data_IF_604777189308
#
_entry.id   IF_604777189308
#
_cell.length_a   1.000
_cell.length_b   1.000
_cell.length_c   1.000
_cell.angle_alpha   90.00
_cell.angle_beta   90.00
_cell.angle_gamma   90.00
#
_symmetry.space_group_name_H-M   'P 1'
#
loop_
_entity.id
_entity.type
_entity.pdbx_description
1 polymer ?
#
# COMPACT_ATOMS: atom_id res chain seq x y z
N UNK A 1 2.97 -5.21 16.01
CA UNK A 1 2.15 -4.26 14.71
C UNK A 1 2.66 -4.88 13.43
N UNK A 2 1.53 -5.18 12.99
CA UNK A 2 2.02 -5.53 11.53
C UNK A 2 1.95 -4.06 10.43
N UNK A 3 2.41 -4.70 8.98
CA UNK A 3 1.84 -3.33 8.14
C UNK A 3 0.51 -3.16 8.06
N UNK A 4 -0.33 -4.38 7.92
CA UNK A 4 -1.68 -3.73 8.07
C UNK A 4 -2.30 -2.07 9.03
N UNK A 5 -1.96 -2.81 10.31
CA UNK A 5 -1.89 -1.98 11.87
C UNK A 5 -1.79 -0.71 11.73
N UNK A 6 -0.08 -0.91 10.71
CA UNK A 6 0.40 0.66 10.37
C UNK A 6 -0.44 1.31 8.95
N UNK A 7 -0.93 0.61 8.30
CA UNK A 7 -1.52 1.26 7.11
C UNK A 7 -3.35 1.52 8.09
N UNK A 8 -3.81 0.98 9.02
CA UNK A 8 -5.09 1.50 9.45
C UNK A 8 -4.65 2.58 10.74
N UNK A 9 -3.53 2.57 10.87
CA UNK A 9 -2.56 3.85 11.61
C UNK A 9 -3.26 5.34 10.79
N UNK A 10 -2.42 4.42 9.60
CA UNK A 10 -1.62 6.10 9.07
C UNK A 10 -3.07 6.81 8.14
N UNK A 11 -4.40 5.31 7.69
CA UNK A 11 -5.17 6.23 6.57
C UNK A 11 -5.81 7.51 7.11
N UNK A 12 -6.33 7.53 8.47
CA UNK A 12 -7.24 8.33 8.48
C UNK A 12 -6.99 9.89 8.93
N UNK A 13 -5.42 10.17 8.94
CA UNK A 13 -4.63 11.57 8.31
C UNK A 13 -3.44 11.07 7.77
N UNK A 14 -3.35 10.63 6.52
CA UNK A 14 -1.94 10.41 6.22
C UNK A 14 -0.95 11.20 6.13
N UNK A 15 -1.04 12.71 6.10
CA UNK A 15 -0.40 13.88 6.14
C UNK A 15 0.29 14.06 7.59
N UNK A 16 0.01 13.82 8.59
CA UNK A 16 0.34 13.36 9.82
C UNK A 16 2.13 12.74 9.83
N UNK A 17 1.78 11.68 9.26
CA UNK A 17 3.17 10.26 9.14
C UNK A 17 3.94 10.77 8.20
N UNK A 18 3.22 11.72 7.03
CA UNK A 18 3.95 11.76 5.76
C UNK A 18 4.55 12.87 5.12
N UNK A 19 3.86 13.85 6.09
CA UNK A 19 4.25 15.41 5.53
C UNK A 19 3.10 15.52 4.28
N UNK A 20 3.34 15.39 2.94
CA UNK A 20 3.04 15.33 1.91
C UNK A 20 2.53 13.97 1.00
N UNK A 21 0.96 14.57 0.85
CA UNK A 21 -0.05 13.77 0.87
C UNK A 21 0.12 13.37 -0.68
N UNK A 22 1.50 11.99 -0.59
CA UNK A 22 1.90 11.07 -1.64
C UNK A 22 2.16 9.87 -1.69
N UNK A 23 1.94 8.84 -2.78
CA UNK A 23 1.81 7.53 -3.19
C UNK A 23 3.08 7.43 -2.49
N UNK A 24 4.53 7.86 -3.31
CA UNK A 24 5.65 7.89 -2.95
C UNK A 24 6.36 7.48 -1.26
N UNK A 25 5.61 8.87 -0.73
CA UNK A 25 6.02 9.50 0.73
C UNK A 25 5.37 8.18 1.38
N UNK A 26 3.99 7.66 1.35
CA UNK A 26 3.63 6.41 1.93
C UNK A 26 4.75 5.42 2.00
N UNK A 27 4.86 4.64 0.43
CA UNK A 27 5.93 3.80 0.17
C UNK A 27 7.48 3.43 0.97
N UNK A 28 7.70 4.87 0.54
CA UNK A 28 9.19 4.98 1.56
C UNK A 28 9.10 5.12 3.38
N UNK A 29 8.07 5.82 3.62
CA UNK A 29 7.64 5.80 5.04
C UNK A 29 7.75 4.08 5.82
N UNK A 30 6.81 3.17 4.87
CA UNK A 30 6.39 1.93 5.23
C UNK A 30 7.35 1.40 4.68
N UNK A 31 8.52 1.51 3.80
CA UNK A 31 9.43 0.86 3.65
C UNK A 31 10.49 1.39 4.94
N UNK A 32 10.86 2.39 5.37
CA UNK A 32 11.45 3.02 6.68
C UNK A 32 10.92 1.97 7.96
N UNK A 33 9.99 1.77 7.81
CA UNK A 33 8.99 1.37 8.67
C UNK A 33 9.20 -0.07 9.43
N UNK A 34 9.35 -0.79 7.94
CA UNK A 34 9.83 -2.54 7.51
C UNK A 34 11.17 -2.57 7.98
N UNK A 35 11.76 -1.78 7.60
CA UNK A 35 13.35 -2.13 7.45
C UNK A 35 13.83 -1.88 9.53
N UNK A 36 12.67 -1.51 9.97
CA UNK A 36 13.05 -0.88 11.72
C UNK A 36 13.59 -2.63 12.14
N UNK A 37 12.26 -3.20 11.88
CA UNK A 37 12.51 -4.76 12.31
C UNK A 37 12.35 -6.20 11.88
N UNK A 38 13.28 -7.11 11.55
CA UNK A 38 13.48 -8.64 10.96
C UNK A 38 12.42 -9.20 11.10
N UNK A 39 11.62 -9.18 12.11
CA UNK A 39 10.80 -10.42 12.65
C UNK A 39 9.91 -10.68 11.62
N UNK A 40 9.83 -12.48 11.14
CA UNK A 40 8.35 -12.52 10.21
C UNK A 40 7.42 -12.05 10.34
N UNK A 41 6.72 -11.23 11.88
CA UNK A 41 5.20 -11.06 11.49
C UNK A 41 5.12 -9.55 11.35
N UNK A 42 6.52 -9.13 10.68
CA UNK A 42 6.99 -7.99 9.82
C UNK A 42 6.35 -7.76 8.31
N UNK A 43 6.13 -9.29 7.81
CA UNK A 43 5.72 -9.91 6.44
C UNK A 43 4.67 -9.17 5.74
N UNK A 44 5.60 -8.30 5.53
CA UNK A 44 4.84 -6.72 4.28
C UNK A 44 4.51 -7.90 3.18
N UNK A 45 4.44 -9.48 2.70
CA UNK A 45 3.66 -10.07 1.88
C UNK A 45 2.44 -9.70 1.68
N UNK A 46 1.49 -9.05 2.61
CA UNK A 46 0.33 -8.70 2.37
C UNK A 46 0.59 -7.65 1.09
N UNK A 47 1.44 -6.80 1.76
CA UNK A 47 1.63 -5.73 0.56
C UNK A 47 2.28 -5.35 -0.34
N UNK A 48 3.53 -5.98 0.01
CA UNK A 48 4.88 -6.32 -1.42
C UNK A 48 4.75 -7.16 -2.30
N UNK A 49 3.93 -8.45 -1.96
CA UNK A 49 3.74 -9.32 -2.78
C UNK A 49 2.19 -9.39 -3.21
N UNK A 50 1.00 -10.15 -2.32
CA UNK A 50 0.08 -10.26 -2.62
C UNK A 50 -1.23 -8.99 -3.17
N UNK A 51 -0.42 -8.00 -2.52
CA UNK A 51 -1.42 -6.74 -3.12
C UNK A 51 -0.54 -6.11 -4.13
N UNK A 52 0.76 -6.33 -4.42
CA UNK A 52 1.31 -6.10 -5.71
C UNK A 52 0.88 -6.89 -6.80
N UNK A 53 0.91 -8.30 -7.06
CA UNK A 53 0.50 -9.50 -7.90
C UNK A 53 -0.79 -9.22 -8.30
N UNK A 54 -2.00 -8.93 -7.05
CA UNK A 54 -3.40 -8.37 -7.24
C UNK A 54 -3.62 -7.52 -8.06
N UNK A 55 -2.85 -5.92 -7.99
CA UNK A 55 -2.47 -5.07 -8.72
C UNK A 55 -1.83 -5.80 -10.05
N UNK A 56 -1.22 -5.83 -10.27
CA UNK A 56 -0.39 -6.51 -11.67
C UNK A 56 -1.96 -6.92 -12.44
N UNK A 57 -2.48 -8.41 -11.63
CA UNK A 57 -3.47 -8.87 -12.51
C UNK A 57 -4.47 -7.75 -12.75
N UNK A 58 -5.24 -7.13 -11.92
CA UNK A 58 -6.22 -6.22 -12.15
C UNK A 58 -5.93 -5.17 -13.15
N UNK A 59 -5.01 -4.53 -13.61
CA UNK A 59 -4.33 -3.36 -14.52
C UNK A 59 -3.99 -4.13 -15.70
N UNK A 60 -3.61 -5.58 -15.89
CA UNK A 60 -2.76 -6.06 -16.77
C UNK A 60 -1.31 -4.93 -17.20
N UNK A 61 -0.88 -5.06 -15.98
CA UNK A 61 0.43 -4.46 -16.17
C UNK A 61 1.66 -5.62 -15.44
N UNK A 62 3.00 -5.28 -16.60
CA UNK A 62 3.75 -6.26 -16.02
C UNK A 62 5.50 -5.58 -16.30
N UNK A 63 6.21 -5.57 -14.92
CA UNK A 63 7.34 -4.80 -15.66
C UNK A 63 7.29 -4.04 -13.85
N UNK A 64 9.11 -3.57 -14.24
CA UNK A 64 9.76 -3.10 -12.73
C UNK A 64 9.20 -1.67 -11.94
N UNK A 65 9.25 -2.16 -10.76
CA UNK A 65 8.13 -1.21 -10.03
C UNK A 65 7.94 -1.65 -8.51
N UNK A 66 7.20 -1.20 -7.44
CA UNK A 66 6.16 -1.34 -6.60
C UNK A 66 5.12 -1.28 -6.63
N UNK A 67 4.21 -1.61 -5.82
CA UNK A 67 2.62 -0.94 -5.70
C UNK A 67 2.10 0.32 -5.88
N UNK A 68 3.47 1.12 -5.64
CA UNK A 68 3.18 2.59 -5.43
C UNK A 68 3.31 2.92 -7.44
N UNK A 69 4.19 2.51 -7.73
CA UNK A 69 4.24 3.01 -9.24
C UNK A 69 3.27 2.49 -10.40
N UNK A 70 2.43 1.27 -9.75
CA UNK A 70 1.55 0.90 -10.71
C UNK A 70 0.01 1.95 -10.36
N UNK A 71 0.22 2.30 -8.93
CA UNK A 71 -0.98 3.40 -8.97
C UNK A 71 -0.77 4.52 -9.39
N UNK A 72 0.50 5.33 -9.43
CA UNK A 72 1.37 6.10 -9.46
C UNK A 72 0.74 6.03 -11.25
N UNK A 73 1.40 5.11 -12.24
CA UNK A 73 0.93 4.97 -13.62
C UNK A 73 -0.38 4.73 -13.98
N UNK A 74 -0.92 4.35 -13.10
CA UNK A 74 -2.72 4.38 -13.43
C UNK A 74 -3.51 5.57 -12.78
N UNK A 75 -3.15 6.19 -11.94
CA UNK A 75 -3.71 7.55 -11.63
C UNK A 75 -3.38 8.78 -11.61
N UNK A 76 -2.27 8.90 -12.22
CA UNK A 76 -1.23 10.13 -13.20
C UNK A 76 -0.84 11.15 -11.60
N UNK A 77 -1.80 11.19 -10.70
CA UNK A 77 -0.96 11.89 -9.42
C UNK A 77 -0.05 11.31 -8.62
N UNK A 78 -0.04 11.55 -7.53
CA UNK A 78 0.70 11.22 -6.55
C UNK A 78 -0.47 11.41 -5.25
N UNK A 79 -0.91 12.42 -5.64
CA UNK A 79 -2.24 12.46 -4.29
C UNK A 79 -3.36 11.60 -5.06
N UNK A 80 -3.93 11.56 -5.97
CA UNK A 80 -4.66 10.33 -6.46
C UNK A 80 -4.31 8.70 -6.24
N UNK A 81 -3.02 8.38 -6.48
CA UNK A 81 -2.61 7.46 -6.20
C UNK A 81 -2.92 7.10 -4.87
N UNK A 82 -2.67 8.15 -3.99
CA UNK A 82 -2.95 7.87 -2.41
C UNK A 82 -3.95 7.21 -1.90
N UNK A 83 -4.97 8.07 -2.20
CA UNK A 83 -6.29 8.35 -2.67
C UNK A 83 -6.93 6.95 -2.57
N UNK A 84 -6.54 6.20 -3.82
CA UNK A 84 -6.97 5.51 -4.39
C UNK A 84 -5.92 4.04 -3.67
N UNK A 85 -5.20 4.37 -3.49
CA UNK A 85 -4.36 3.51 -2.55
C UNK A 85 -5.06 2.32 -1.06
N UNK A 86 -5.74 3.27 -0.91
CA UNK A 86 -6.51 2.91 0.48
C UNK A 86 -8.06 2.28 -0.57
N UNK A 87 -8.45 2.83 -0.96
CA UNK A 87 -9.89 1.90 -1.41
C UNK A 87 -9.12 0.56 -2.22
N UNK A 88 -8.16 0.73 -2.90
CA UNK A 88 -7.95 -0.53 -3.66
C UNK A 88 -7.05 -1.46 -2.91
N UNK A 89 -6.76 -1.69 -1.70
CA UNK A 89 -6.06 -1.74 -0.65
C UNK A 89 -7.79 -2.79 0.36
N UNK A 90 -8.49 -1.86 0.17
CA UNK A 90 -9.32 -2.77 1.06
C UNK A 90 -10.12 -3.23 0.21
N UNK A 91 -10.57 -3.24 -1.11
CA UNK A 91 -10.90 -4.10 -1.96
C UNK A 91 -10.31 -5.21 -2.54
N UNK A 92 -9.19 -5.38 -2.27
CA UNK A 92 -8.15 -6.30 -2.20
C UNK A 92 -8.11 -7.33 -1.18
N UNK A 93 -8.05 -6.49 0.13
CA UNK A 93 -8.23 -7.77 1.59
C UNK A 93 -9.56 -8.09 1.47
N UNK A 94 -10.86 -7.64 1.28
CA UNK A 94 -12.47 -8.11 0.91
C UNK A 94 -12.41 -9.65 -0.10
N UNK A 95 -11.61 -9.28 -1.24
CA UNK A 95 -11.88 -10.12 -2.00
C UNK A 95 -10.70 -11.52 -1.78
N UNK A 96 -9.73 -11.49 -0.99
CA UNK A 96 -8.92 -12.75 -0.71
C UNK A 96 -8.98 -13.27 0.82
N UNK A 97 -9.51 -12.00 1.17
CA UNK A 97 -9.41 -12.37 2.84
C UNK A 97 -11.14 -12.43 3.14
N UNK A 98 -12.16 -12.49 2.42
CA UNK A 98 -13.25 -12.45 2.41
C UNK A 98 -13.72 -11.11 3.82
N UNK A 99 -13.06 -10.38 4.02
CA UNK A 99 -13.26 -9.34 5.84
C UNK A 99 -12.82 -8.24 4.76
N UNK A 100 -13.17 -6.88 5.46
CA UNK A 100 -13.20 -5.86 5.23
C UNK A 100 -12.06 -5.32 6.13
N UNK A 101 -10.71 -4.02 6.02
CA UNK A 101 -10.22 -3.52 6.75
C UNK A 101 -10.99 -2.35 7.78
N UNK A 102 -11.93 -1.79 6.55
CA UNK A 102 -12.88 -0.55 7.43
C UNK A 102 -13.89 -0.57 6.75
#
# INVERSE_FOLDING_TARGET
MTVIDLIKLIKPIPKLFIRKHSIFSLEVFIDGWYYRDDKEDVRASVLYTEFYEWLQEKYKVGGSGGWADILYYKFETEEKALDMFFVLFNTFYKEVYKTSLW
#
